data_IF_681627960133
#
_entry.id   IF_681627960133
#
_cell.length_a   1.000
_cell.length_b   1.000
_cell.length_c   1.000
_cell.angle_alpha   90.00
_cell.angle_beta   90.00
_cell.angle_gamma   90.00
#
_symmetry.space_group_name_H-M   'P 1'
#
loop_
_entity.id
_entity.type
_entity.pdbx_description
1 polymer ?
#
# COMPACT_ATOMS: atom_id res chain seq x y z
N UNK A 1 -11.72 -2.48 -8.59
CA UNK A 1 -11.06 -4.05 -8.43
C UNK A 1 -12.05 -4.70 -7.49
N UNK A 2 -11.90 -6.40 -8.00
CA UNK A 2 -12.72 -7.29 -7.29
C UNK A 2 -12.01 -7.20 -6.42
N UNK A 3 -12.24 -7.51 -5.17
CA UNK A 3 -11.99 -8.58 -4.10
C UNK A 3 -11.49 -9.25 -3.95
N UNK A 4 -10.39 -9.76 -4.59
CA UNK A 4 -9.55 -11.47 -5.04
C UNK A 4 -9.29 -12.18 -3.89
N UNK A 5 -9.16 -11.64 -2.77
CA UNK A 5 -8.48 -12.07 -1.31
C UNK A 5 -9.40 -12.39 -0.39
N UNK A 6 -10.83 -12.22 -0.91
CA UNK A 6 -11.50 -12.24 0.47
C UNK A 6 -11.89 -11.57 1.75
N UNK A 7 -11.38 -10.07 1.73
CA UNK A 7 -11.33 -9.02 2.80
C UNK A 7 -13.00 -8.28 2.48
N UNK A 8 -13.31 -8.74 3.56
CA UNK A 8 -15.03 -8.13 4.00
C UNK A 8 -15.21 -6.63 3.06
N UNK A 9 -16.35 -6.45 2.00
CA UNK A 9 -16.07 -5.44 1.55
C UNK A 9 -15.82 -4.27 2.50
N UNK A 10 -17.03 -4.40 3.70
CA UNK A 10 -17.32 -3.12 4.62
C UNK A 10 -15.90 -2.74 4.93
N UNK A 11 -14.88 -3.85 5.53
CA UNK A 11 -13.42 -3.44 5.42
C UNK A 11 -13.10 -2.39 4.81
N UNK A 12 -13.10 -3.11 3.53
CA UNK A 12 -12.36 -2.39 2.00
C UNK A 12 -12.46 -1.29 2.38
N UNK A 13 -13.85 -0.85 2.35
CA UNK A 13 -14.76 0.70 2.33
C UNK A 13 -14.64 1.49 3.69
N UNK A 14 -14.05 1.37 4.69
CA UNK A 14 -13.57 1.73 5.58
C UNK A 14 -11.70 2.29 6.00
N UNK A 15 -11.25 1.21 5.39
CA UNK A 15 -9.80 1.41 4.66
C UNK A 15 -9.99 2.08 3.59
N UNK A 16 -11.00 2.93 2.51
CA UNK A 16 -10.60 3.59 1.01
C UNK A 16 -10.94 4.69 2.30
N UNK A 17 -11.91 4.58 2.77
CA UNK A 17 -12.08 6.18 4.00
C UNK A 17 -10.93 6.91 4.25
N UNK A 18 -10.25 5.86 5.28
CA UNK A 18 -8.92 6.14 5.62
C UNK A 18 -8.01 6.63 4.97
N UNK A 19 -7.40 5.61 3.72
CA UNK A 19 -6.53 5.95 2.76
C UNK A 19 -6.63 7.19 1.49
N UNK A 20 -7.75 7.60 1.99
CA UNK A 20 -8.32 9.08 1.32
C UNK A 20 -7.34 9.39 0.19
N UNK A 21 -5.63 9.45 0.04
CA UNK A 21 -4.45 9.71 -0.61
C UNK A 21 -3.86 8.54 0.04
N UNK A 22 -2.49 8.26 -1.70
CA UNK A 22 -1.70 7.15 -1.41
C UNK A 22 -0.89 7.17 -0.03
N UNK A 23 -0.46 5.66 0.96
CA UNK A 23 -0.44 5.79 2.10
C UNK A 23 1.17 5.87 2.18
N UNK A 24 1.77 5.62 0.45
CA UNK A 24 3.39 5.76 0.27
C UNK A 24 3.58 7.72 -0.25
N UNK A 25 2.82 7.84 -1.32
CA UNK A 25 3.64 9.26 -2.03
C UNK A 25 2.40 10.36 -1.68
N UNK A 26 1.72 10.10 -0.94
CA UNK A 26 0.69 11.31 -0.81
C UNK A 26 -0.50 12.10 -1.69
N UNK A 27 -0.35 11.59 -3.16
CA UNK A 27 -0.90 11.86 -4.26
C UNK A 27 -2.51 11.47 -4.36
N UNK A 28 -3.17 12.46 -4.65
CA UNK A 28 -4.09 12.24 -4.73
C UNK A 28 -4.58 10.58 -5.82
N UNK A 29 -5.14 9.93 -5.63
CA UNK A 29 -5.86 8.89 -5.92
C UNK A 29 -7.26 9.25 -7.07
N UNK A 30 -7.59 8.42 -8.01
CA UNK A 30 -9.00 8.50 -9.09
C UNK A 30 -9.20 6.76 -9.02
N UNK A 31 -10.48 6.69 -9.05
CA UNK A 31 -11.21 5.42 -9.20
C UNK A 31 -10.78 4.82 -10.78
N UNK A 32 -10.33 3.02 -10.17
CA UNK A 32 -9.81 2.46 -11.14
C UNK A 32 -11.37 2.60 -12.66
N UNK A 33 -10.63 3.08 -14.09
CA UNK A 33 -11.98 3.28 -14.89
C UNK A 33 -11.29 2.32 -15.83
N UNK A 34 -12.17 1.93 -16.61
CA UNK A 34 -11.94 1.30 -18.08
C UNK A 34 -10.81 2.22 -19.05
N UNK A 35 -9.90 2.04 -19.69
CA UNK A 35 -8.71 2.75 -20.25
C UNK A 35 -8.09 3.47 -19.88
N UNK A 36 -7.22 4.09 -20.04
CA UNK A 36 -5.96 5.25 -19.55
C UNK A 36 -4.89 4.46 -18.86
N UNK A 37 -4.41 6.12 -18.53
CA UNK A 37 -3.19 5.28 -17.20
C UNK A 37 -3.48 4.95 -15.80
N UNK A 38 -2.91 3.83 -15.65
CA UNK A 38 -3.34 3.40 -13.96
C UNK A 38 -2.38 3.60 -12.82
N UNK A 39 -1.46 4.92 -13.68
CA UNK A 39 -0.90 5.76 -12.31
C UNK A 39 -1.36 6.16 -11.62
N UNK A 40 -2.56 6.76 -11.44
CA UNK A 40 -2.95 7.57 -10.09
C UNK A 40 -4.15 6.58 -9.44
N UNK A 41 -4.95 5.06 -10.44
CA UNK A 41 -5.57 4.95 -9.50
C UNK A 41 -5.48 4.19 -8.34
N UNK A 42 -6.36 4.28 -7.41
CA UNK A 42 -6.47 3.79 -5.96
C UNK A 42 -6.25 2.52 -6.46
N UNK A 43 -5.12 1.25 -5.69
CA UNK A 43 -5.10 0.09 -5.58
C UNK A 43 -5.31 -0.48 -4.65
N UNK A 44 -5.99 -1.73 -4.19
CA UNK A 44 -5.51 -2.08 -3.15
C UNK A 44 -3.76 -2.75 -2.88
N UNK A 45 -3.37 -2.37 -1.68
CA UNK A 45 -2.06 -2.98 -1.33
C UNK A 45 -1.70 -3.89 0.01
N UNK A 46 -1.11 -5.28 -0.44
CA UNK A 46 -0.87 -5.76 0.86
C UNK A 46 0.20 -5.66 1.41
N UNK A 47 0.25 -4.94 2.43
CA UNK A 47 1.69 -4.88 2.97
C UNK A 47 2.53 -6.26 3.19
N UNK A 48 1.72 -6.87 3.38
CA UNK A 48 2.85 -8.21 3.82
C UNK A 48 3.08 -8.74 2.32
N UNK A 49 4.49 -8.93 2.17
CA UNK A 49 5.35 -9.67 1.09
C UNK A 49 4.89 -11.36 0.50
N UNK A 50 4.36 -11.82 1.63
CA UNK A 50 3.99 -13.27 1.26
C UNK A 50 2.46 -13.40 1.99
N UNK A 51 1.86 -14.40 1.52
CA UNK A 51 0.22 -15.16 1.88
C UNK A 51 0.70 -15.34 3.37
N UNK A 52 -0.62 -15.09 3.89
CA UNK A 52 -2.35 -15.29 3.46
C UNK A 52 -2.28 -13.50 3.02
N UNK A 53 -3.55 -13.15 2.20
CA UNK A 53 -3.39 -11.67 2.04
C UNK A 53 -5.00 -11.11 2.19
N UNK A 54 -5.47 -11.67 3.18
CA UNK A 54 -7.47 -11.96 3.94
C UNK A 54 -7.33 -11.16 4.62
N UNK A 55 -6.14 -10.59 5.44
CA UNK A 55 -6.03 -9.72 6.67
C UNK A 55 -6.54 -8.34 6.36
N UNK A 56 -7.20 -7.27 6.77
CA UNK A 56 -7.68 -6.18 6.55
C UNK A 56 -7.04 -5.21 7.38
N UNK A 57 -5.98 -5.35 8.11
CA UNK A 57 -4.80 -5.11 8.98
C UNK A 57 -3.78 -4.99 8.37
N UNK A 58 -3.58 -5.65 7.13
CA UNK A 58 -1.99 -5.87 6.44
C UNK A 58 -2.72 -4.76 4.84
N UNK A 59 -3.53 -4.38 5.04
CA UNK A 59 -3.85 -4.03 3.81
C UNK A 59 -4.14 -2.54 4.04
N UNK A 60 -3.61 -1.77 2.41
CA UNK A 60 -3.76 -0.36 2.60
C UNK A 60 -4.42 0.66 0.90
N UNK A 61 -4.56 1.17 0.46
CA UNK A 61 -4.77 1.96 -0.90
C UNK A 61 -3.44 2.77 -0.99
N UNK A 62 -3.04 2.54 -1.82
CA UNK A 62 -2.09 3.39 -2.91
C UNK A 62 -2.28 3.80 -4.27
N UNK A 63 -1.65 3.76 -4.82
CA UNK A 63 -1.42 5.05 -6.52
C UNK A 63 -1.00 3.20 -7.04
N UNK A 64 -1.78 3.28 -8.35
CA UNK A 64 -0.76 2.33 -9.06
C UNK A 64 0.47 2.54 -9.79
N UNK A 65 1.46 3.52 -9.16
CA UNK A 65 2.75 3.59 -9.97
C UNK A 65 3.47 2.82 -8.67
N UNK A 66 2.97 3.40 -7.23
CA UNK A 66 4.04 2.78 -5.96
C UNK A 66 3.56 1.52 -5.96
N UNK A 67 2.31 0.90 -5.99
CA UNK A 67 1.75 -0.89 -6.51
C UNK A 67 2.91 -1.64 -6.87
N UNK A 68 2.70 -0.86 -8.32
CA UNK A 68 3.49 -1.26 -9.26
C UNK A 68 5.29 -1.37 -9.12
N UNK A 69 5.70 -0.32 -8.47
CA UNK A 69 7.07 -0.27 -8.11
C UNK A 69 7.59 -0.77 -7.11
N UNK A 70 6.67 -1.05 -5.74
CA UNK A 70 7.18 -1.86 -4.79
C UNK A 70 6.81 -3.72 -5.13
N UNK A 71 5.96 -4.01 -6.07
CA UNK A 71 5.72 -5.09 -6.72
C UNK A 71 5.74 -5.97 -5.19
N UNK A 72 6.08 -7.33 -5.26
CA UNK A 72 6.92 -8.00 -3.80
C UNK A 72 7.87 -7.90 -3.38
N UNK A 73 8.47 -6.53 -2.82
CA UNK A 73 9.83 -6.30 -1.91
C UNK A 73 8.65 -6.14 -0.79
N UNK A 74 9.63 -6.43 0.07
CA UNK A 74 9.66 -5.77 1.03
C UNK A 74 9.50 -4.29 1.85
N UNK A 75 8.68 -3.66 2.54
CA UNK A 75 8.33 -2.05 1.98
C UNK A 75 9.93 -1.83 2.52
N UNK A 76 11.00 -2.58 3.49
CA UNK A 76 11.83 -1.83 4.37
C UNK A 76 12.87 -1.92 3.12
N UNK A 77 12.90 -2.39 2.23
CA UNK A 77 14.12 -2.93 1.25
C UNK A 77 13.48 -2.13 0.20
N UNK A 78 12.19 -1.86 -0.10
CA UNK A 78 11.82 -0.73 -0.86
C UNK A 78 11.65 0.25 -1.02
N UNK A 79 11.95 0.78 0.22
CA UNK A 79 12.27 2.75 0.71
C UNK A 79 13.65 2.43 0.28
N UNK A 80 14.93 1.53 -0.17
CA UNK A 80 16.12 1.87 -0.67
C UNK A 80 16.26 1.78 -2.11
N UNK A 81 15.07 1.75 -2.72
CA UNK A 81 15.27 2.06 -4.08
C UNK A 81 15.01 2.99 -4.96
N UNK A 82 15.70 3.79 -5.67
CA UNK A 82 15.77 4.52 -6.60
C UNK A 82 14.56 5.58 -6.22
N UNK A 83 13.25 4.62 -6.87
CA UNK A 83 11.76 5.03 -7.24
C UNK A 83 11.14 6.26 -6.03
N UNK A 84 11.61 5.25 -3.88
CA UNK A 84 11.31 6.05 -3.35
C UNK A 84 11.89 7.15 -2.95
N UNK A 85 13.28 7.28 -3.20
CA UNK A 85 14.32 8.01 -2.60
C UNK A 85 13.88 9.46 -3.82
N UNK A 86 13.21 9.43 -5.08
CA UNK A 86 13.47 10.30 -5.46
C UNK A 86 12.38 11.31 -5.06
N UNK A 87 11.22 9.91 -4.57
CA UNK A 87 9.98 10.39 -4.39
C UNK A 87 9.56 10.91 -2.63
N UNK A 88 10.34 10.60 -1.98
CA UNK A 88 10.75 11.15 -0.60
C UNK A 88 9.39 9.73 0.05
N UNK A 89 9.99 8.99 0.03
CA UNK A 89 9.11 7.75 0.35
C UNK A 89 9.86 6.98 1.09
N UNK A 90 9.70 7.39 2.54
CA UNK A 90 10.42 6.38 3.81
C UNK A 90 9.55 6.58 4.77
N UNK A 91 9.86 5.52 6.06
CA UNK A 91 9.40 5.09 6.99
C UNK A 91 8.74 6.65 7.68
N UNK A 92 9.28 7.64 7.66
CA UNK A 92 9.06 8.79 8.76
C UNK A 92 8.19 9.28 7.41
N UNK A 93 8.01 9.43 6.02
CA UNK A 93 7.35 9.92 5.15
C UNK A 93 6.07 9.35 4.94
N UNK A 94 5.59 8.06 4.93
CA UNK A 94 4.59 7.36 4.18
C UNK A 94 3.74 7.53 5.62
N UNK A 95 2.04 7.28 5.34
CA UNK A 95 0.72 7.45 6.46
C UNK A 95 0.80 6.51 7.38
N UNK A 96 0.12 6.49 8.34
CA UNK A 96 0.18 5.88 9.55
C UNK A 96 0.00 4.53 9.62
N UNK A 97 -1.15 4.13 9.01
CA UNK A 97 -0.96 1.91 8.75
C UNK A 97 0.16 1.57 7.92
N UNK A 98 1.00 2.07 7.38
CA UNK A 98 2.15 1.67 6.66
C UNK A 98 3.23 1.75 7.79
N UNK A 99 3.58 2.64 8.77
CA UNK A 99 4.44 3.03 10.11
C UNK A 99 3.96 1.79 11.29
N UNK A 100 2.53 1.95 10.95
CA UNK A 100 2.32 0.54 12.10
C UNK A 100 2.34 -0.73 11.71
N UNK A 101 1.88 -1.31 10.34
CA UNK A 101 2.89 -2.59 9.88
C UNK A 101 3.84 -2.67 10.31
N UNK A 102 5.00 -1.56 9.73
CA UNK A 102 6.32 -2.05 10.00
C UNK A 102 6.94 -2.22 11.29
N UNK A 103 6.22 -1.58 12.55
CA UNK A 103 6.49 -1.80 13.93
C UNK A 103 5.62 -2.86 13.78
N UNK A 104 4.99 -3.22 13.71
CA UNK A 104 4.59 -4.51 14.46
C UNK A 104 5.55 -6.04 13.58
N UNK A 105 5.36 -5.93 12.18
CA UNK A 105 5.65 -6.99 11.71
C UNK A 105 6.77 -6.99 10.87
N UNK A 106 7.15 -5.72 10.47
CA UNK A 106 8.64 -6.20 10.32
C UNK A 106 9.74 -5.65 11.10
N UNK A 107 9.52 -5.19 12.01
CA UNK A 107 10.15 -5.29 13.37
C UNK A 107 10.49 -6.40 14.11
N UNK A 108 9.20 -7.14 14.44
CA UNK A 108 9.23 -7.95 15.24
C UNK A 108 10.44 -9.65 14.32
N UNK A 109 10.57 -9.38 13.04
CA UNK A 109 11.62 -10.77 12.09
C UNK A 109 13.11 -10.16 12.65
N UNK A 110 13.40 -9.19 13.14
CA UNK A 110 15.23 -9.06 13.32
C UNK A 110 15.78 -9.49 14.66
N UNK A 111 14.69 -10.48 15.18
CA UNK A 111 15.62 -11.23 16.03
C UNK A 111 16.24 -12.48 15.90
#
# INVERSE_FOLDING_TARGET
MKNQYGIPEEDLDKIKVRDNACVYCHKTMIEPSEGGSRKNWATIEHLNHLPPWNNPNTVAFCCGSCNSSRSNKKIVDWFKTPYCIERNISFDTVAEPVKEYIKKYENLLKQ
#
